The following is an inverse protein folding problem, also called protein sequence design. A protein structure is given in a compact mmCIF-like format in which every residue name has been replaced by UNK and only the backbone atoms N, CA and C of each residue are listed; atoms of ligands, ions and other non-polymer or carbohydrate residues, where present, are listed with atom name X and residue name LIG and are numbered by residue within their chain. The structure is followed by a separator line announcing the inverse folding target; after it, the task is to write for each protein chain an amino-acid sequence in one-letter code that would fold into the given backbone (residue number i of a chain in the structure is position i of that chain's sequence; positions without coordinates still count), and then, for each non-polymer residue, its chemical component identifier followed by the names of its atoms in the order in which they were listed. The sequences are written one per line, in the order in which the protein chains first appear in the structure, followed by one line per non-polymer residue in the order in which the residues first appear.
data_IF_289538971580
#
_entry.id   IF_289538971580
#
_cell.length_a   1.000
_cell.length_b   1.000
_cell.length_c   1.000
_cell.angle_alpha   90.00
_cell.angle_beta   90.00
_cell.angle_gamma   90.00
#
_symmetry.space_group_name_H-M   'P 1'
#
loop_
_entity.id
_entity.type
_entity.pdbx_description
1 polymer ?
#
# COMPACT_ATOMS: atom_id res chain seq x y z
N UNK A 1 3.72 10.49 -3.06
CA UNK A 1 4.57 10.33 -5.11
C UNK A 1 5.65 10.30 -4.31
N UNK A 2 5.77 9.22 -5.14
CA UNK A 2 7.10 8.54 -4.92
C UNK A 2 7.60 7.62 -6.10
N UNK A 3 8.84 7.47 -6.92
CA UNK A 3 9.46 6.12 -7.44
C UNK A 3 10.22 5.37 -6.80
N UNK A 4 9.84 4.19 -7.35
CA UNK A 4 10.56 3.33 -6.40
C UNK A 4 11.10 2.02 -7.06
N UNK A 5 11.67 1.04 -7.00
CA UNK A 5 11.87 -0.35 -7.31
C UNK A 5 11.21 -1.27 -6.35
N UNK A 6 11.06 -2.64 -7.59
CA UNK A 6 10.17 -3.53 -6.77
C UNK A 6 11.33 -4.54 -5.76
N UNK A 7 11.14 -4.51 -4.68
CA UNK A 7 12.38 -5.59 -3.85
C UNK A 7 11.92 -6.89 -3.89
N UNK A 8 10.51 -7.40 -3.62
CA UNK A 8 9.99 -8.45 -4.02
C UNK A 8 8.33 -8.60 -4.42
N UNK A 9 7.55 -9.02 -4.85
CA UNK A 9 6.11 -9.32 -4.55
C UNK A 9 5.16 -10.45 -4.22
N UNK A 10 3.92 -10.35 -3.58
CA UNK A 10 3.08 -11.46 -3.11
C UNK A 10 2.42 -12.44 -4.01
N UNK A 11 2.34 -13.52 -2.96
CA UNK A 11 1.86 -14.76 -4.43
C UNK A 11 0.43 -14.05 -5.26
N UNK A 12 0.45 -14.83 -6.19
CA UNK A 12 -0.54 -14.22 -7.08
C UNK A 12 -0.73 -12.89 -7.71
N UNK A 13 0.70 -12.22 -7.98
CA UNK A 13 1.07 -11.14 -8.98
C UNK A 13 1.57 -11.23 -10.26
N UNK A 14 1.40 -11.38 -11.19
CA UNK A 14 1.82 -11.93 -12.13
C UNK A 14 2.36 -10.85 -13.27
N UNK A 15 2.13 -9.14 -13.34
CA UNK A 15 2.45 -8.17 -14.06
C UNK A 15 3.84 -7.22 -13.34
N UNK A 16 4.12 -7.65 -12.22
CA UNK A 16 5.18 -7.02 -11.47
C UNK A 16 6.06 -8.23 -11.18
N UNK A 17 7.57 -7.91 -11.25
CA UNK A 17 8.75 -8.44 -10.61
C UNK A 17 9.95 -7.87 -9.85
N UNK A 18 10.40 -8.42 -9.17
CA UNK A 18 11.72 -7.54 -8.25
C UNK A 18 12.69 -6.98 -9.60
N UNK A 19 13.13 -5.76 -9.30
CA UNK A 19 13.93 -5.19 -9.80
C UNK A 19 13.19 -4.12 -11.07
N UNK A 20 11.84 -4.52 -10.91
CA UNK A 20 10.83 -3.51 -11.87
C UNK A 20 10.73 -1.88 -11.55
N UNK A 21 11.01 -0.98 -12.00
CA UNK A 21 10.73 0.13 -11.99
C UNK A 21 9.53 0.59 -11.88
N UNK A 22 8.83 1.29 -10.26
CA UNK A 22 7.49 1.35 -10.88
C UNK A 22 6.95 2.86 -9.61
N UNK A 23 6.13 3.75 -10.32
CA UNK A 23 5.46 4.29 -9.33
C UNK A 23 4.11 4.44 -8.43
N UNK A 24 4.41 4.16 -7.24
CA UNK A 24 3.16 3.88 -6.68
C UNK A 24 1.89 4.71 -6.85
N UNK A 25 0.67 4.35 -7.08
CA UNK A 25 -0.19 4.92 -7.62
C UNK A 25 -1.27 4.93 -6.34
N UNK A 26 -1.88 6.38 -5.88
CA UNK A 26 -2.86 6.30 -4.53
C UNK A 26 -4.27 5.99 -4.97
N UNK A 27 -4.66 5.96 -6.35
CA UNK A 27 -5.32 5.43 -7.06
C UNK A 27 -5.27 4.42 -7.66
N UNK A 28 -5.75 2.74 -7.62
CA UNK A 28 -5.61 1.86 -8.10
C UNK A 28 -6.78 1.66 -9.21
N UNK A 29 -6.20 0.42 -10.11
CA UNK A 29 -7.50 -0.06 -10.97
C UNK A 29 -6.84 -1.66 -10.73
N UNK A 30 -8.34 -2.19 -10.59
CA UNK A 30 -8.39 -3.41 -10.65
C UNK A 30 -8.56 -4.56 -11.68
N UNK A 31 -9.07 -3.66 -13.11
CA UNK A 31 -9.26 -4.48 -14.39
C UNK A 31 -10.47 -5.13 -14.42
N UNK A 32 -11.00 -5.59 -13.39
CA UNK A 32 -12.43 -5.88 -13.62
C UNK A 32 -13.62 -5.40 -12.75
N UNK A 33 -13.26 -4.17 -12.48
CA UNK A 33 -14.96 -3.89 -11.40
C UNK A 33 -15.66 -2.90 -13.27
N UNK A 34 -16.80 -2.73 -13.01
CA UNK A 34 -17.49 -1.67 -14.12
C UNK A 34 -17.16 -0.62 -14.20
N UNK A 35 -16.61 0.24 -13.43
CA UNK A 35 -15.67 1.48 -13.80
C UNK A 35 -14.06 1.11 -14.44
N UNK A 36 -13.20 -0.45 -14.40
CA UNK A 36 -12.20 -0.18 -15.07
C UNK A 36 -11.99 -0.90 -16.10
N UNK A 37 -13.17 -1.63 -16.61
CA UNK A 37 -13.58 -2.25 -18.20
C UNK A 37 -14.15 -0.51 -18.95
N UNK A 38 -14.23 0.50 -18.34
CA UNK A 38 -15.09 1.38 -18.88
C UNK A 38 -13.68 2.66 -19.19
N UNK A 39 -13.85 3.39 -20.11
CA UNK A 39 -12.83 4.48 -20.39
C UNK A 39 -13.01 5.26 -20.21
N UNK A 40 -14.45 5.83 -19.51
CA UNK A 40 -14.60 7.12 -18.67
C UNK A 40 -14.19 7.78 -17.61
N UNK A 41 -13.78 6.95 -16.60
CA UNK A 41 -13.65 6.86 -15.22
C UNK A 41 -12.42 6.49 -14.77
N UNK A 42 -11.27 6.39 -13.46
CA UNK A 42 -10.70 6.18 -13.35
C UNK A 42 -11.14 5.80 -11.60
N UNK A 43 -11.85 5.69 -11.48
CA UNK A 43 -12.09 5.12 -9.80
C UNK A 43 -13.06 4.13 -9.90
N UNK A 44 -12.01 3.45 -9.52
CA UNK A 44 -12.21 1.98 -9.45
C UNK A 44 -12.58 1.76 -8.51
N UNK A 45 -13.85 0.67 -7.93
CA UNK A 45 -14.91 0.69 -7.45
C UNK A 45 -13.94 0.32 -6.10
N UNK A 46 -13.35 -0.44 -6.14
CA UNK A 46 -12.21 -1.54 -5.28
C UNK A 46 -11.21 -0.81 -4.54
N UNK A 47 -10.38 0.10 -5.33
CA UNK A 47 -9.23 0.65 -5.30
C UNK A 47 -8.99 2.18 -5.42
N UNK A 48 -10.28 2.37 -5.49
CA UNK A 48 -10.45 4.07 -5.55
C UNK A 48 -10.03 4.83 -3.95
N UNK A 49 -9.27 6.18 -4.69
CA UNK A 49 -8.67 6.61 -3.39
C UNK A 49 -9.50 6.93 -2.39
N UNK A 50 -9.29 6.92 -0.96
CA UNK A 50 -10.01 6.76 0.33
C UNK A 50 -9.21 7.26 2.07
N UNK A 51 -8.96 8.81 1.77
CA UNK A 51 -8.08 8.91 2.60
C UNK A 51 -8.25 8.52 4.39
N UNK A 52 -9.81 7.84 4.02
CA UNK A 52 -10.08 6.91 5.48
C UNK A 52 -9.62 6.28 5.70
N UNK A 53 -9.18 5.01 5.05
CA UNK A 53 -8.89 3.94 4.39
C UNK A 53 -7.21 3.77 5.14
N UNK A 54 -7.22 2.85 6.16
CA UNK A 54 -5.58 2.85 7.24
C UNK A 54 -5.07 1.75 7.23
N UNK A 55 -5.42 0.67 6.27
CA UNK A 55 -5.03 -0.87 6.41
C UNK A 55 -4.91 -1.25 5.04
N UNK A 56 -4.48 -2.54 5.37
CA UNK A 56 -4.33 -3.44 3.65
C UNK A 56 -5.62 -3.90 3.29
N UNK A 57 -6.37 -3.98 1.87
CA UNK A 57 -7.04 -4.77 1.74
C UNK A 57 -7.29 -6.22 1.91
N UNK A 58 -5.89 -7.05 1.86
CA UNK A 58 -5.91 -8.09 2.40
C UNK A 58 -6.39 -9.02 3.65
N UNK A 59 -6.26 -7.93 4.52
CA UNK A 59 -6.13 -9.16 5.77
C UNK A 59 -6.61 -7.34 6.85
N UNK A 60 -6.40 -6.41 6.59
CA UNK A 60 -7.47 -5.43 7.61
C UNK A 60 -5.91 -4.87 8.20
N UNK A 61 -4.46 -5.33 7.99
CA UNK A 61 -3.50 -5.18 9.15
C UNK A 61 -2.54 -3.72 8.18
N UNK A 62 -2.07 -3.44 9.22
CA UNK A 62 -0.74 -2.83 8.99
C UNK A 62 0.65 -3.05 8.10
N UNK A 63 1.62 -2.55 7.87
CA UNK A 63 2.61 -3.32 7.21
C UNK A 63 4.05 -2.47 8.43
N UNK A 64 3.46 -1.51 9.16
CA UNK A 64 4.22 -0.78 9.62
C UNK A 64 4.21 -0.83 11.04
N UNK A 65 5.15 -1.06 11.96
CA UNK A 65 5.13 -0.99 13.38
C UNK A 65 6.34 -0.38 14.18
N UNK A 66 6.42 0.68 14.73
CA UNK A 66 7.52 1.26 15.65
C UNK A 66 7.41 0.82 16.81
N UNK A 67 9.07 0.40 17.64
CA UNK A 67 9.13 0.28 19.07
C UNK A 67 9.38 1.45 19.46
N UNK A 68 9.01 1.58 20.69
CA UNK A 68 9.57 2.81 22.02
C UNK A 68 10.13 2.03 22.79
N UNK A 69 10.69 2.61 23.31
CA UNK A 69 11.47 2.56 24.32
C UNK A 69 10.92 3.21 25.56
N UNK A 70 10.13 2.99 25.94
CA UNK A 70 9.47 3.54 27.84
C UNK A 70 10.55 3.50 28.37
N UNK A 71 10.30 4.88 29.58
CA UNK A 71 11.59 5.00 30.52
C UNK A 71 11.50 3.71 31.52
N UNK A 72 12.52 2.88 32.22
CA UNK A 72 12.32 1.47 32.78
C UNK A 72 12.75 0.35 31.45
N UNK A 73 13.08 0.57 30.47
CA UNK A 73 13.48 -0.29 29.59
C UNK A 73 12.52 -1.41 29.13
N UNK A 74 11.10 -1.15 29.21
CA UNK A 74 9.93 -2.03 28.34
C UNK A 74 9.82 -1.66 27.06
N UNK A 75 9.81 -2.43 25.76
CA UNK A 75 9.68 -2.20 24.22
C UNK A 75 8.41 -2.24 24.32
N UNK A 76 7.82 -1.19 23.67
CA UNK A 76 6.54 -0.91 23.66
C UNK A 76 5.85 -1.04 22.10
N UNK A 77 5.13 -1.93 20.73
CA UNK A 77 4.98 -2.41 19.52
C UNK A 77 3.47 -1.21 19.51
N UNK A 78 3.94 -0.69 18.72
CA UNK A 78 2.60 0.40 18.03
C UNK A 78 2.43 0.39 16.86
N UNK A 79 1.11 0.26 16.31
CA UNK A 79 0.60 0.55 14.92
C UNK A 79 0.97 1.48 14.20
N UNK A 80 1.62 1.73 13.05
CA UNK A 80 1.65 2.79 12.11
C UNK A 80 0.79 2.48 10.48
N UNK A 81 -0.37 3.27 10.79
CA UNK A 81 -1.38 3.28 9.80
C UNK A 81 -0.67 3.65 8.38
N UNK A 82 -1.55 2.78 7.36
CA UNK A 82 -0.97 3.82 6.26
C UNK A 82 -1.89 4.58 5.60
N UNK A 83 -1.07 5.62 4.50
CA UNK A 83 -2.00 6.60 4.40
C UNK A 83 -1.90 6.45 2.07
N UNK A 84 -3.17 6.74 2.10
CA UNK A 84 -3.37 6.52 0.46
C UNK A 84 -2.88 5.44 -0.42
N UNK A 85 -3.23 4.30 0.05
CA UNK A 85 -2.45 2.98 -0.62
C UNK A 85 -0.98 2.86 -0.88
N UNK A 86 -0.20 4.20 -0.50
CA UNK A 86 1.36 3.99 -0.93
C UNK A 86 2.44 4.43 0.53
N UNK A 87 2.11 5.24 1.10
CA UNK A 87 2.65 5.19 2.30
C UNK A 87 4.22 5.58 1.80
N UNK A 88 4.35 6.54 1.13
CA UNK A 88 5.83 6.54 0.65
C UNK A 88 6.95 7.20 1.27
N UNK A 89 6.78 8.00 2.80
CA UNK A 89 7.41 8.45 3.18
C UNK A 89 8.10 7.20 4.66
N UNK A 90 8.95 6.76 3.56
CA UNK A 90 9.43 5.08 4.13
C UNK A 90 10.31 4.79 3.43
N UNK A 91 11.94 3.84 3.61
CA UNK A 91 12.11 3.26 2.87
C UNK A 91 12.36 1.94 1.80
N UNK A 92 10.81 1.52 2.23
CA UNK A 92 10.40 0.12 2.13
C UNK A 92 8.74 0.56 2.27
N UNK A 93 7.80 -0.01 1.81
CA UNK A 93 6.88 -0.09 1.30
C UNK A 93 6.22 -1.41 0.84
N UNK A 94 4.94 -1.42 1.32
CA UNK A 94 4.21 -2.70 0.44
C UNK A 94 2.86 -1.90 -0.26
N UNK A 95 2.43 -2.61 -1.32
CA UNK A 95 1.12 -1.71 -1.75
C UNK A 95 0.02 -3.00 -1.89
#
# INVERSE_FOLDING_TARGET
EAVGVVESVGEGVKDLKGGDYVIPAFNGECGECRVCTQEESNLCERYKVDPMKRVMVSDGGTRFSTTTNKDGGSIESQRIYHFLNTSTFTEYTVL
#
